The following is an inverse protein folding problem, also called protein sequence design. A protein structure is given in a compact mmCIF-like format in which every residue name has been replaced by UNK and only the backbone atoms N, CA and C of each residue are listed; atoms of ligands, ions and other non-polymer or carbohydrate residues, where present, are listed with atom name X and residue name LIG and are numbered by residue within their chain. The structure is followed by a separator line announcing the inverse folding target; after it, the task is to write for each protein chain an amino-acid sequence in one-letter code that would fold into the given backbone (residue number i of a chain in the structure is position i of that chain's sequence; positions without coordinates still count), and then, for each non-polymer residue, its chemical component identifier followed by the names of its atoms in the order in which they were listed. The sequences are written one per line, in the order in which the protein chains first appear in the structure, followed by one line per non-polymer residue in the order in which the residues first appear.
data_IF_892108032108
#
_entry.id   IF_892108032108
#
_cell.length_a   1.000
_cell.length_b   1.000
_cell.length_c   1.000
_cell.angle_alpha   90.00
_cell.angle_beta   90.00
_cell.angle_gamma   90.00
#
_symmetry.space_group_name_H-M   'P 1'
#
loop_
_entity.id
_entity.type
_entity.pdbx_description
1 polymer ?
#
# COMPACT_ATOMS: atom_id res chain seq x y z
N UNK A 1 21.12 30.72 -18.19
CA UNK A 1 20.93 30.21 -17.36
C UNK A 1 21.89 29.43 -16.28
N UNK A 2 21.94 29.56 -15.31
CA UNK A 2 22.82 29.07 -14.38
C UNK A 2 22.98 27.57 -14.79
N UNK A 3 23.67 27.19 -15.02
CA UNK A 3 23.95 25.50 -15.35
C UNK A 3 24.74 25.29 -13.98
N UNK A 4 23.58 24.20 -13.73
CA UNK A 4 23.96 23.34 -12.61
C UNK A 4 24.49 22.05 -12.54
N UNK A 5 25.84 22.13 -12.39
CA UNK A 5 26.81 21.08 -12.53
C UNK A 5 26.61 19.78 -11.12
N UNK A 6 25.21 18.92 -11.41
CA UNK A 6 24.85 17.98 -10.77
C UNK A 6 24.20 16.94 -11.40
N UNK A 7 24.31 15.90 -11.34
CA UNK A 7 23.35 15.08 -12.05
C UNK A 7 22.03 14.57 -11.79
N UNK A 8 21.44 15.28 -10.39
CA UNK A 8 20.30 15.15 -9.75
C UNK A 8 19.37 16.47 -10.77
N UNK A 9 18.04 15.51 -10.70
CA UNK A 9 16.86 16.46 -11.03
C UNK A 9 16.45 17.45 -9.68
N UNK A 10 16.07 18.89 -9.68
CA UNK A 10 15.37 19.20 -8.41
C UNK A 10 14.35 19.53 -9.60
N UNK A 11 13.04 18.97 -8.20
CA UNK A 11 12.29 18.51 -8.35
C UNK A 11 11.35 20.50 -8.33
N UNK A 12 10.31 20.85 -8.90
CA UNK A 12 9.77 21.33 -9.17
C UNK A 12 8.81 21.71 -7.91
N UNK A 13 8.73 22.88 -6.60
CA UNK A 13 7.36 22.58 -6.02
C UNK A 13 5.81 21.94 -6.72
N UNK A 14 5.66 20.72 -5.71
CA UNK A 14 4.80 20.38 -5.64
C UNK A 14 3.51 20.71 -4.72
N UNK A 15 2.26 20.69 -4.96
CA UNK A 15 1.15 20.44 -3.73
C UNK A 15 1.12 19.22 -3.19
N UNK A 16 0.87 17.99 -3.98
CA UNK A 16 0.87 16.70 -4.04
C UNK A 16 1.22 16.64 -2.25
N UNK A 17 2.29 15.99 -2.12
CA UNK A 17 2.87 15.91 -0.49
C UNK A 17 1.69 16.55 0.37
N UNK A 18 1.51 18.00 0.14
CA UNK A 18 0.66 18.52 1.63
C UNK A 18 -0.69 17.87 1.63
N UNK A 19 -1.70 17.93 0.38
CA UNK A 19 -2.75 17.29 0.04
C UNK A 19 -2.69 16.04 0.33
N UNK A 20 -1.93 15.34 -0.01
CA UNK A 20 -1.76 13.86 0.43
C UNK A 20 -1.86 13.65 1.99
N UNK A 21 -1.28 14.23 3.08
CA UNK A 21 -1.01 14.33 4.16
C UNK A 21 -2.43 14.42 4.77
N UNK A 22 -2.87 16.20 4.57
CA UNK A 22 -3.88 16.13 4.71
C UNK A 22 -4.97 15.06 4.71
N UNK A 23 -5.29 14.99 3.33
CA UNK A 23 -6.31 13.71 3.08
C UNK A 23 -6.11 12.60 4.23
N UNK A 24 -4.99 12.26 4.49
CA UNK A 24 -4.16 10.75 5.10
C UNK A 24 -5.31 11.28 6.74
N UNK A 25 -4.49 12.14 7.05
CA UNK A 25 -5.70 12.67 8.45
C UNK A 25 -7.03 12.81 8.30
N UNK A 26 -7.36 13.36 6.91
CA UNK A 26 -8.77 12.84 7.22
C UNK A 26 -9.64 11.32 7.10
N UNK A 27 -8.63 10.58 6.13
CA UNK A 27 -8.88 9.42 6.23
C UNK A 27 -9.15 8.67 7.90
N UNK A 28 -8.18 8.95 8.57
CA UNK A 28 -8.09 8.15 9.75
C UNK A 28 -9.29 8.51 10.51
N UNK A 29 -9.55 10.13 10.36
CA UNK A 29 -10.53 10.50 10.96
C UNK A 29 -11.80 10.16 10.62
N UNK A 30 -12.33 9.89 9.73
CA UNK A 30 -13.38 9.18 9.07
C UNK A 30 -13.54 7.76 9.15
N UNK A 31 -12.58 7.00 9.37
CA UNK A 31 -12.46 5.38 9.20
C UNK A 31 -13.15 5.19 11.15
N UNK A 32 -12.63 6.32 12.10
CA UNK A 32 -12.83 6.55 13.52
C UNK A 32 -14.62 6.81 13.52
N UNK A 33 -14.84 7.98 12.66
CA UNK A 33 -15.88 8.08 12.39
C UNK A 33 -17.31 7.38 11.84
N UNK A 34 -17.21 6.16 10.89
CA UNK A 34 -17.60 4.79 10.35
C UNK A 34 -17.97 4.13 11.92
N UNK A 35 -16.86 3.36 12.44
CA UNK A 35 -17.13 2.77 13.23
C UNK A 35 -17.90 2.99 14.62
N UNK A 36 -17.56 4.41 15.38
CA UNK A 36 -18.42 4.95 15.91
C UNK A 36 -19.56 4.88 15.60
N UNK A 37 -19.85 5.61 14.88
CA UNK A 37 -21.43 6.45 14.20
C UNK A 37 -21.97 6.20 12.83
N UNK A 38 -21.32 5.18 12.70
CA UNK A 38 -21.89 4.66 11.19
C UNK A 38 -22.16 5.60 9.40
N UNK A 39 -21.42 6.80 9.91
CA UNK A 39 -21.56 7.72 9.00
C UNK A 39 -20.34 7.34 7.70
N UNK A 40 -21.05 6.74 6.66
CA UNK A 40 -19.74 6.45 5.64
C UNK A 40 -19.50 7.59 4.34
N UNK A 41 -20.27 8.29 4.32
CA UNK A 41 -20.02 9.64 3.03
C UNK A 41 -18.97 10.38 3.73
N UNK A 42 -18.47 10.79 4.70
CA UNK A 42 -17.12 11.22 4.77
C UNK A 42 -16.25 10.51 4.31
N UNK A 43 -16.07 9.12 4.83
CA UNK A 43 -14.99 8.05 4.56
C UNK A 43 -14.77 7.91 2.46
N UNK A 44 -15.99 7.79 1.97
CA UNK A 44 -16.07 7.45 0.68
C UNK A 44 -15.58 8.75 -0.12
N UNK A 45 -16.42 9.72 0.12
CA UNK A 45 -15.10 11.90 0.37
C UNK A 45 -13.69 11.24 -0.13
N UNK A 46 -13.29 10.83 1.40
CA UNK A 46 -11.49 10.73 1.11
C UNK A 46 -11.24 9.75 0.82
N UNK A 47 -12.16 8.68 0.54
CA UNK A 47 -11.44 7.80 -0.19
C UNK A 47 -11.20 8.09 -2.03
N UNK A 48 -12.34 9.02 -2.34
CA UNK A 48 -11.90 9.24 -4.00
C UNK A 48 -11.24 10.24 -3.91
N UNK A 49 -11.24 11.28 -2.85
CA UNK A 49 -10.12 12.26 -2.54
C UNK A 49 -8.41 11.87 -2.75
N UNK A 50 -8.24 10.70 -2.47
CA UNK A 50 -7.11 9.77 -2.52
C UNK A 50 -6.84 9.51 -3.33
N UNK A 51 -7.66 8.98 -3.98
CA UNK A 51 -7.55 8.32 -5.42
C UNK A 51 -7.42 9.28 -6.69
N UNK A 52 -7.72 10.24 -6.81
CA UNK A 52 -7.65 11.11 -7.57
C UNK A 52 -5.98 12.79 -7.12
N UNK A 53 -5.43 12.53 -5.70
CA UNK A 53 -4.53 13.12 -5.54
C UNK A 53 -2.76 11.71 -6.16
N UNK A 54 -3.32 10.37 -5.57
CA UNK A 54 -2.32 9.86 -6.45
C UNK A 54 -2.44 9.88 -8.11
N UNK A 55 -3.49 10.14 -9.04
CA UNK A 55 -3.63 9.77 -10.34
C UNK A 55 -2.87 11.20 -10.75
N UNK A 56 -3.34 12.32 -9.77
CA UNK A 56 -2.80 13.82 -10.40
C UNK A 56 -1.45 13.80 -10.34
N UNK A 57 -0.82 12.81 -9.00
CA UNK A 57 0.93 13.12 -8.75
C UNK A 57 1.51 12.22 -9.46
N UNK A 58 1.09 11.08 -10.18
CA UNK A 58 1.50 10.12 -11.03
C UNK A 58 1.85 10.42 -12.71
N UNK A 59 0.46 11.36 -13.13
CA UNK A 59 0.84 12.37 -13.90
C UNK A 59 1.69 12.82 -14.07
N UNK A 60 1.90 13.85 -13.05
CA UNK A 60 3.20 14.68 -13.24
C UNK A 60 4.66 14.09 -13.09
N UNK A 61 4.78 12.93 -12.52
CA UNK A 61 5.83 12.07 -12.36
C UNK A 61 6.03 11.55 -14.05
N UNK A 62 4.80 11.34 -14.90
CA UNK A 62 4.95 10.89 -16.31
C UNK A 62 5.20 11.77 -16.91
N UNK A 63 4.92 13.27 -16.64
CA UNK A 63 5.26 14.22 -17.54
C UNK A 63 6.41 14.37 -17.77
N UNK A 64 7.14 14.61 -15.83
CA UNK A 64 8.48 14.84 -15.92
C UNK A 64 9.86 14.51 -16.20
N UNK A 65 9.51 12.80 -16.62
CA UNK A 65 10.14 11.39 -17.09
C UNK A 65 10.30 11.58 -18.43
N UNK A 66 8.49 11.67 -19.03
CA UNK A 66 8.78 11.46 -20.57
C UNK A 66 9.17 12.46 -21.75
N UNK A 67 8.10 13.88 -21.24
CA UNK A 67 7.58 15.44 -21.59
C UNK A 67 9.27 15.58 -21.61
N UNK A 68 9.76 16.02 -20.53
CA UNK A 68 10.39 16.71 -19.74
C UNK A 68 11.73 16.24 -19.96
N UNK A 69 12.21 14.96 -19.74
CA UNK A 69 13.30 14.15 -19.92
C UNK A 69 14.20 14.01 -18.73
N UNK A 70 14.10 14.64 -17.77
CA UNK A 70 14.57 14.89 -16.08
C UNK A 70 14.94 14.00 -15.66
N UNK A 71 14.35 12.44 -16.66
CA UNK A 71 15.09 11.48 -15.54
C UNK A 71 16.53 10.58 -15.85
N UNK A 72 17.62 11.10 -15.32
CA UNK A 72 18.89 10.51 -15.87
C UNK A 72 19.05 9.06 -15.50
N UNK A 73 20.08 8.56 -15.74
CA UNK A 73 20.56 7.03 -15.35
C UNK A 73 20.86 6.95 -14.11
N UNK A 74 21.35 7.90 -13.23
CA UNK A 74 21.48 8.02 -11.92
C UNK A 74 19.91 8.08 -10.86
N UNK A 75 19.10 8.61 -11.49
CA UNK A 75 17.62 8.74 -10.72
C UNK A 75 16.88 7.61 -11.63
N UNK A 76 17.15 7.04 -12.08
CA UNK A 76 16.76 5.94 -12.35
C UNK A 76 16.80 4.77 -11.82
N UNK A 77 18.38 4.48 -11.20
CA UNK A 77 18.94 3.76 -10.44
C UNK A 77 18.31 4.12 -9.01
N UNK A 78 17.97 4.91 -8.37
CA UNK A 78 17.45 5.29 -7.38
C UNK A 78 16.05 5.19 -7.19
N UNK A 79 15.23 5.13 -8.06
CA UNK A 79 13.42 4.97 -8.18
C UNK A 79 13.58 3.43 -8.17
N UNK A 80 14.61 2.67 -9.14
CA UNK A 80 14.83 1.07 -8.98
C UNK A 80 14.97 0.39 -7.64
N UNK A 81 16.24 1.53 -6.73
CA UNK A 81 16.31 1.07 -5.39
C UNK A 81 14.96 1.43 -4.15
N UNK A 82 14.69 2.27 -4.50
CA UNK A 82 13.15 2.73 -3.66
C UNK A 82 12.15 1.93 -3.91
N UNK A 83 12.12 1.30 -5.39
CA UNK A 83 11.13 0.64 -5.60
C UNK A 83 11.11 -0.95 -4.92
N UNK A 84 12.56 -1.50 -4.91
CA UNK A 84 13.00 -2.72 -4.21
C UNK A 84 12.96 -2.66 -2.37
N UNK A 85 13.46 -1.32 -2.10
CA UNK A 85 13.28 -1.22 -0.33
C UNK A 85 11.61 -1.47 -0.42
N UNK A 86 10.57 -0.33 -1.20
CA UNK A 86 9.11 -0.67 -1.07
C UNK A 86 8.48 -1.87 -0.73
N UNK A 87 9.44 -3.25 -1.81
CA UNK A 87 8.79 -4.22 -1.56
C UNK A 87 9.02 -5.03 -0.65
N UNK A 88 10.46 -4.79 -0.09
CA UNK A 88 10.64 -5.54 1.16
C UNK A 88 10.28 -4.98 2.18
N UNK A 89 9.95 -3.97 2.09
CA UNK A 89 8.61 -3.48 3.98
C UNK A 89 7.40 -4.11 3.21
N UNK A 90 6.92 -4.31 2.17
CA UNK A 90 5.37 -5.12 1.95
C UNK A 90 5.80 -6.73 2.51
N UNK A 91 6.51 -7.24 2.24
CA UNK A 91 7.52 -8.63 2.18
C UNK A 91 6.75 -8.84 3.77
N UNK A 92 7.80 -7.29 4.52
CA UNK A 92 7.89 -7.51 6.08
C UNK A 92 6.64 -7.13 6.58
N UNK A 93 5.75 -7.15 6.03
CA UNK A 93 3.79 -6.94 6.62
C UNK A 93 3.27 -8.19 6.25
N UNK A 94 3.93 -8.96 5.31
CA UNK A 94 2.81 -10.41 4.83
C UNK A 94 3.88 -11.30 6.15
N UNK A 95 4.83 -11.42 6.29
CA UNK A 95 5.80 -11.86 6.99
C UNK A 95 4.72 -11.88 8.65
N UNK A 96 4.27 -10.66 9.25
CA UNK A 96 3.41 -10.46 10.68
C UNK A 96 1.88 -10.76 10.49
N UNK A 97 1.61 -11.45 9.06
CA UNK A 97 0.36 -12.25 9.19
C UNK A 97 0.71 -13.48 9.01
N UNK A 98 1.46 -13.96 8.57
CA UNK A 98 2.04 -15.72 9.02
C UNK A 98 2.75 -15.93 9.79
N UNK A 99 3.26 -15.33 10.62
CA UNK A 99 3.52 -15.20 11.43
C UNK A 99 2.00 -15.13 12.95
N UNK A 100 1.65 -14.73 12.95
CA UNK A 100 0.01 -14.91 13.86
C UNK A 100 -0.72 -15.68 13.02
N UNK A 101 -0.54 -16.43 11.95
CA UNK A 101 -1.04 -17.68 11.12
C UNK A 101 -0.79 -19.10 12.16
N UNK A 102 1.06 -18.71 12.39
CA UNK A 102 1.65 -19.81 12.93
C UNK A 102 1.38 -20.39 13.95
N UNK A 103 1.54 -18.71 14.83
CA UNK A 103 1.11 -18.76 16.10
C UNK A 103 0.00 -19.74 16.80
N UNK A 104 -1.29 -19.44 16.09
CA UNK A 104 -2.32 -19.29 16.68
C UNK A 104 -2.61 -21.40 15.68
N UNK A 105 -1.91 -21.82 14.77
CA UNK A 105 -2.19 -22.74 14.54
C UNK A 105 -1.45 -24.24 14.85
N UNK A 106 -0.32 -23.59 15.08
CA UNK A 106 0.58 -24.29 15.78
C UNK A 106 0.46 -24.87 17.71
N UNK A 107 0.19 -23.72 18.21
CA UNK A 107 -0.23 -23.94 19.42
C UNK A 107 -1.82 -23.26 19.74
N UNK A 108 -2.48 -24.04 19.45
CA UNK A 108 -4.20 -23.60 19.30
C UNK A 108 -4.52 -23.28 20.44
N UNK A 109 -5.34 -22.60 21.24
CA UNK A 109 -6.10 -21.84 22.26
C UNK A 109 -6.72 -22.90 23.12
N UNK A 110 -6.94 -23.26 24.33
CA UNK A 110 -7.71 -23.94 24.94
C UNK A 110 -9.67 -23.57 24.56
N UNK A 111 -9.62 -22.11 24.38
CA UNK A 111 -10.95 -22.10 23.90
C UNK A 111 -11.42 -22.22 22.82
N UNK A 112 -10.06 -22.80 21.96
CA UNK A 112 -11.10 -23.29 20.26
C UNK A 112 -10.67 -24.86 20.11
N UNK A 113 -10.13 -24.99 21.51
CA UNK A 113 -10.72 -27.06 21.89
C UNK A 113 -9.15 -27.71 21.18
N UNK A 114 -8.10 -27.11 21.39
CA UNK A 114 -6.65 -27.74 21.54
C UNK A 114 -6.09 -28.12 20.18
N UNK A 115 -7.50 -27.74 19.20
CA UNK A 115 -7.20 -28.16 17.86
C UNK A 115 -7.04 -27.02 16.56
N UNK A 116 -6.39 -27.46 15.94
CA UNK A 116 -6.25 -26.49 14.38
C UNK A 116 -6.58 -27.51 13.27
N UNK A 117 -8.01 -27.77 12.50
CA UNK A 117 -8.74 -26.48 12.64
C UNK A 117 -9.63 -26.07 13.67
N UNK A 118 -10.02 -25.01 14.25
CA UNK A 118 -11.22 -25.22 15.06
C UNK A 118 -12.40 -26.03 14.85
N UNK A 119 -13.10 -26.56 15.77
CA UNK A 119 -14.10 -27.40 15.29
C UNK A 119 -15.22 -26.07 14.76
N UNK A 120 -15.93 -26.91 13.91
CA UNK A 120 -17.18 -26.21 13.39
C UNK A 120 -16.46 -25.46 12.19
N UNK A 121 -15.20 -25.24 12.12
CA UNK A 121 -14.82 -24.76 10.94
C UNK A 121 -14.69 -25.93 9.62
N UNK A 122 -15.15 -25.20 8.19
CA UNK A 122 -15.30 -26.51 7.13
C UNK A 122 -14.29 -25.42 6.56
N UNK A 123 -13.02 -26.63 6.26
CA UNK A 123 -12.11 -25.77 4.91
C UNK A 123 -12.31 -26.01 3.96
N UNK A 124 -11.91 -25.27 2.95
CA UNK A 124 -11.83 -24.89 1.50
C UNK A 124 -11.23 -26.02 0.97
N UNK A 125 -11.42 -26.81 0.04
CA UNK A 125 -10.60 -28.16 -0.52
C UNK A 125 -9.28 -27.09 -1.29
N UNK A 126 -8.13 -27.58 -1.38
CA UNK A 126 -7.13 -26.43 -1.73
C UNK A 126 -6.92 -27.05 -2.81
N UNK A 127 -7.56 -28.06 -3.13
CA UNK A 127 -7.56 -28.28 -4.67
C UNK A 127 -8.22 -28.39 -5.68
N UNK A 128 -9.29 -27.39 -5.63
CA UNK A 128 -10.61 -26.43 -6.64
C UNK A 128 -9.89 -25.24 -6.55
N UNK A 129 -10.75 -24.31 -6.33
CA UNK A 129 -10.38 -22.74 -6.40
C UNK A 129 -9.52 -22.32 -6.26
N UNK A 130 -8.82 -22.82 -4.96
CA UNK A 130 -7.06 -22.24 -4.77
C UNK A 130 -6.06 -23.09 -5.30
N UNK A 131 -6.25 -23.85 -5.82
CA UNK A 131 -5.40 -24.41 -7.04
C UNK A 131 -5.37 -23.77 -8.05
N UNK A 132 -6.87 -23.54 -8.82
CA UNK A 132 -6.58 -22.53 -10.05
C UNK A 132 -6.04 -21.67 -9.84
N UNK A 133 -6.38 -20.65 -8.82
CA UNK A 133 -5.64 -19.32 -8.57
C UNK A 133 -4.21 -19.49 -8.49
N UNK A 134 -3.52 -20.00 -8.35
CA UNK A 134 -1.92 -20.72 -8.23
C UNK A 134 -1.52 -21.13 -9.55
N UNK A 135 -2.26 -21.46 -10.64
CA UNK A 135 -1.85 -21.39 -11.86
C UNK A 135 -1.95 -20.68 -12.91
N UNK A 136 -2.93 -19.47 -12.69
CA UNK A 136 -2.90 -18.30 -13.25
C UNK A 136 -1.67 -17.27 -12.37
#
# INVERSE_FOLDING_TARGET
MMKINQPYFILNLSPWPILAAMNIFNLMMSNLMMINYKFNIMLIMNLTLMMLIAMLWWRDIIRESTFQGNHNFYLMNLLKFGMILFIISELFLFISFFWNFFNNSLAPSTEIGLNWPPKNINFFNPMLIPLLNTII
#
